data_IF_233715713952
#
_entry.id   IF_233715713952
#
_cell.length_a   1.000
_cell.length_b   1.000
_cell.length_c   1.000
_cell.angle_alpha   90.00
_cell.angle_beta   90.00
_cell.angle_gamma   90.00
#
_symmetry.space_group_name_H-M   'P 1'
#
loop_
_entity.id
_entity.type
_entity.pdbx_description
1 polymer ?
#
# COMPACT_ATOMS: atom_id res chain seq x y z
N UNK A 1 16.78 16.94 -2.32
CA UNK A 1 16.37 15.33 -1.61
C UNK A 1 15.61 14.25 -2.09
N UNK A 2 14.24 14.40 -1.95
CA UNK A 2 13.53 13.67 -2.62
C UNK A 2 13.69 13.47 -4.02
N UNK A 3 13.53 14.15 -4.94
CA UNK A 3 13.54 14.78 -6.08
C UNK A 3 15.17 13.55 -6.57
N UNK A 4 15.76 13.94 -6.32
CA UNK A 4 17.01 12.84 -6.65
C UNK A 4 17.10 11.38 -6.35
N UNK A 5 16.35 10.86 -5.14
CA UNK A 5 16.43 9.13 -5.01
C UNK A 5 15.38 9.06 -6.40
N UNK A 6 14.30 9.79 -6.80
CA UNK A 6 13.69 9.41 -7.77
C UNK A 6 14.27 9.49 -9.02
N UNK A 7 15.37 10.35 -9.50
CA UNK A 7 16.68 10.91 -10.23
C UNK A 7 17.28 8.92 -10.33
N UNK A 8 18.00 9.01 -9.45
CA UNK A 8 18.38 8.06 -9.33
C UNK A 8 17.74 6.25 -9.53
N UNK A 9 16.91 6.60 -9.27
CA UNK A 9 16.00 5.09 -9.48
C UNK A 9 15.29 5.50 -11.37
N UNK A 10 14.63 5.73 -11.61
CA UNK A 10 15.40 5.95 -13.30
C UNK A 10 16.47 5.53 -13.47
N UNK A 11 17.22 6.47 -13.25
CA UNK A 11 19.04 6.00 -13.95
C UNK A 11 19.27 4.39 -13.94
N UNK A 12 18.92 3.71 -12.32
CA UNK A 12 19.15 2.91 -12.07
C UNK A 12 18.40 1.51 -12.80
N UNK A 13 16.92 1.94 -13.17
CA UNK A 13 16.56 1.07 -13.63
C UNK A 13 16.09 1.33 -15.32
N UNK A 14 17.19 2.09 -15.77
CA UNK A 14 17.03 2.74 -17.67
C UNK A 14 15.55 2.41 -18.00
N UNK A 15 14.69 4.01 -17.09
CA UNK A 15 13.42 4.16 -17.18
C UNK A 15 12.64 3.03 -17.24
N UNK A 16 12.19 2.25 -15.89
CA UNK A 16 11.61 1.41 -15.93
C UNK A 16 11.76 -0.34 -15.87
N UNK A 17 12.82 -0.23 -17.45
CA UNK A 17 13.01 -1.53 -17.71
C UNK A 17 13.41 -2.69 -17.09
N UNK A 18 14.14 -2.39 -16.27
CA UNK A 18 15.28 -3.26 -15.39
C UNK A 18 15.18 -3.20 -14.07
N UNK A 19 13.53 -4.32 -13.40
CA UNK A 19 13.61 -4.06 -12.00
C UNK A 19 13.94 -4.80 -10.66
N UNK A 20 14.64 -5.55 -11.71
CA UNK A 20 15.41 -6.64 -10.83
C UNK A 20 16.99 -5.85 -10.85
N UNK A 21 17.22 -6.10 -8.95
CA UNK A 21 18.93 -5.83 -8.60
C UNK A 21 19.40 -4.30 -8.80
N UNK A 22 18.40 -3.53 -8.92
CA UNK A 22 18.74 -1.88 -9.28
C UNK A 22 18.60 -0.81 -7.66
N UNK A 23 18.61 -2.06 -6.55
CA UNK A 23 18.45 -1.64 -5.33
C UNK A 23 20.14 -0.53 -5.27
N UNK A 24 20.87 -1.54 -5.09
CA UNK A 24 22.48 -1.04 -4.98
C UNK A 24 23.17 -0.36 -6.26
N UNK A 25 22.51 -0.22 -7.40
CA UNK A 25 23.21 0.76 -8.29
C UNK A 25 22.43 1.97 -7.66
N UNK A 26 21.25 1.95 -7.43
CA UNK A 26 20.72 3.26 -6.94
C UNK A 26 21.47 4.02 -5.90
N UNK A 27 21.85 3.18 -4.74
CA UNK A 27 22.59 3.32 -3.75
C UNK A 27 23.71 4.12 -4.24
N UNK A 28 24.49 3.38 -4.75
CA UNK A 28 25.34 4.21 -5.45
C UNK A 28 25.25 5.57 -6.16
N UNK A 29 24.87 5.36 -7.05
CA UNK A 29 24.24 7.03 -7.28
C UNK A 29 24.18 7.86 -6.76
N UNK A 30 23.65 7.55 -5.45
CA UNK A 30 22.29 8.48 -4.70
C UNK A 30 23.82 8.89 -3.53
N UNK A 31 24.75 7.98 -3.40
CA UNK A 31 26.03 8.38 -2.73
C UNK A 31 26.95 9.34 -2.90
N UNK A 32 27.06 9.40 -4.80
CA UNK A 32 28.30 9.88 -5.29
C UNK A 32 27.52 11.29 -5.24
N UNK A 33 26.35 11.43 -5.33
CA UNK A 33 25.68 13.45 -4.90
C UNK A 33 25.80 13.34 -3.62
N UNK A 34 26.10 12.80 -2.54
CA UNK A 34 25.77 12.89 -1.12
C UNK A 34 26.65 12.18 -0.25
N UNK A 35 28.18 11.82 -0.56
CA UNK A 35 28.75 11.40 0.18
C UNK A 35 28.53 11.60 1.27
N UNK A 36 28.86 12.57 2.50
CA UNK A 36 28.39 12.31 3.73
C UNK A 36 27.29 11.49 4.26
N UNK A 37 26.25 11.06 3.69
CA UNK A 37 25.30 10.08 3.90
C UNK A 37 25.61 8.97 3.74
N UNK A 38 26.81 8.35 3.08
CA UNK A 38 27.28 7.03 2.85
C UNK A 38 26.99 6.42 4.07
N UNK A 39 27.70 7.01 5.25
CA UNK A 39 27.41 5.83 6.89
C UNK A 39 26.37 5.95 7.44
N UNK A 40 25.26 6.17 6.93
CA UNK A 40 24.14 6.56 8.09
C UNK A 40 22.96 5.89 6.88
N UNK A 41 23.08 6.00 5.48
CA UNK A 41 22.00 5.71 4.45
C UNK A 41 22.23 3.86 3.83
N UNK A 42 21.96 2.69 4.54
CA UNK A 42 21.71 1.96 3.38
C UNK A 42 20.90 1.79 2.20
N UNK A 43 21.16 0.72 1.61
CA UNK A 43 20.14 0.55 0.41
C UNK A 43 19.14 0.32 0.60
N UNK A 44 18.78 -0.94 1.06
CA UNK A 44 17.29 -0.74 1.80
C UNK A 44 16.79 0.68 2.12
N UNK A 45 17.49 1.64 2.55
CA UNK A 45 16.65 3.24 3.12
C UNK A 45 16.29 3.93 1.77
N UNK A 46 17.12 3.71 0.84
CA UNK A 46 17.00 4.55 -0.05
C UNK A 46 15.99 4.50 -0.81
N UNK A 47 15.66 2.56 -1.08
CA UNK A 47 14.41 1.95 -1.91
C UNK A 47 13.40 2.32 -1.38
N UNK A 48 13.48 2.26 0.12
CA UNK A 48 12.02 2.66 1.12
C UNK A 48 11.52 4.44 0.87
N UNK A 49 12.37 4.80 0.87
CA UNK A 49 11.83 6.15 0.67
C UNK A 49 11.66 6.50 -0.87
N UNK A 50 12.07 6.02 -1.61
CA UNK A 50 11.17 5.95 -3.17
C UNK A 50 9.76 5.31 -3.18
N UNK A 51 9.49 4.00 -2.38
CA UNK A 51 8.05 4.01 -1.97
C UNK A 51 7.08 5.35 -0.83
N UNK A 52 8.15 5.51 -0.20
CA UNK A 52 7.47 6.50 0.91
C UNK A 52 7.08 7.59 0.24
N UNK A 53 7.57 7.80 -1.29
CA UNK A 53 7.68 9.44 -1.97
C UNK A 53 6.06 9.26 -3.24
N UNK A 54 6.16 7.99 -3.80
CA UNK A 54 5.26 7.57 -4.52
C UNK A 54 3.78 7.84 -3.52
N UNK A 55 3.92 6.64 -2.35
CA UNK A 55 2.28 6.39 -2.09
C UNK A 55 2.13 7.92 -0.86
N UNK A 56 3.43 8.83 -0.43
CA UNK A 56 2.65 10.35 0.05
C UNK A 56 2.67 11.03 -0.89
N UNK A 57 2.96 10.84 -2.19
CA UNK A 57 3.14 12.00 -3.24
C UNK A 57 3.51 13.22 -2.44
N UNK A 58 4.93 12.91 -2.10
CA UNK A 58 5.80 14.09 -2.02
C UNK A 58 6.30 14.83 -2.90
N UNK A 59 5.98 14.23 -4.04
CA UNK A 59 6.78 14.97 -5.60
C UNK A 59 5.21 14.77 -6.83
N UNK A 60 4.76 15.98 -7.00
CA UNK A 60 3.76 15.91 -8.16
C UNK A 60 3.90 15.30 -8.72
N UNK A 61 2.70 14.28 -10.09
CA UNK A 61 3.12 13.64 -10.96
C UNK A 61 3.74 14.04 -12.29
N UNK A 62 3.29 15.86 -12.37
CA UNK A 62 3.69 16.12 -13.63
C UNK A 62 5.47 16.77 -12.95
N UNK A 63 5.85 16.44 -12.24
CA UNK A 63 7.26 16.72 -11.65
C UNK A 63 7.97 15.42 -11.62
N UNK A 64 7.33 14.38 -11.10
CA UNK A 64 7.97 12.79 -11.81
C UNK A 64 8.04 12.43 -13.16
N UNK A 65 6.98 13.45 -14.55
CA UNK A 65 7.20 13.06 -15.72
C UNK A 65 8.22 13.85 -16.39
N UNK A 66 8.50 15.01 -15.81
CA UNK A 66 9.80 15.96 -16.17
C UNK A 66 10.82 15.26 -15.81
N UNK A 67 10.94 14.50 -14.46
CA UNK A 67 12.25 14.04 -14.05
C UNK A 67 12.33 12.69 -14.94
N UNK A 68 11.61 11.98 -15.09
CA UNK A 68 11.61 11.15 -16.58
C UNK A 68 12.22 11.69 -17.48
N UNK A 69 11.56 12.11 -18.38
CA UNK A 69 12.30 12.85 -19.45
C UNK A 69 13.53 13.65 -19.76
N UNK A 70 13.65 14.26 -18.19
CA UNK A 70 15.26 14.62 -18.20
C UNK A 70 16.46 13.56 -17.98
N UNK A 71 15.75 12.18 -17.33
CA UNK A 71 17.06 11.09 -17.69
C UNK A 71 16.70 10.52 -18.81
N UNK A 72 15.55 10.64 -19.27
CA UNK A 72 15.77 10.01 -20.70
C UNK A 72 16.68 10.62 -21.96
N UNK A 73 16.45 12.19 -21.68
CA UNK A 73 17.84 12.40 -22.20
C UNK A 73 19.16 12.53 -22.12
N UNK A 74 19.07 12.02 -20.62
CA UNK A 74 20.85 11.63 -20.32
C UNK A 74 21.30 10.12 -20.51
N UNK A 75 20.39 9.46 -20.39
CA UNK A 75 20.32 8.11 -21.25
C UNK A 75 20.60 7.95 -22.56
N UNK A 76 20.15 8.62 -23.30
CA UNK A 76 20.31 8.96 -24.78
C UNK A 76 21.56 9.67 -25.11
N UNK A 77 22.18 10.31 -24.50
CA UNK A 77 23.26 11.61 -24.76
C UNK A 77 24.41 10.39 -24.11
N UNK A 78 24.36 9.58 -23.07
CA UNK A 78 25.55 8.80 -23.15
C UNK A 78 25.64 7.66 -24.23
N UNK A 79 24.67 7.02 -24.69
CA UNK A 79 24.08 5.75 -25.32
C UNK A 79 24.96 6.60 -26.64
N UNK A 80 25.19 7.98 -27.02
CA UNK A 80 25.25 8.20 -28.49
C UNK A 80 26.88 8.55 -28.28
N UNK A 81 27.61 8.79 -26.60
CA UNK A 81 29.47 8.99 -26.76
C UNK A 81 29.91 7.37 -26.80
N UNK A 82 28.81 6.21 -26.06
CA UNK A 82 29.61 4.90 -26.38
C UNK A 82 29.58 4.36 -27.52
N UNK A 83 29.38 4.80 -29.03
CA UNK A 83 29.11 4.55 -30.17
C UNK A 83 30.24 5.47 -30.85
N UNK A 84 31.35 6.13 -30.34
CA UNK A 84 32.37 7.34 -31.05
C UNK A 84 33.41 6.96 -30.55
N UNK A 85 34.12 5.96 -29.82
CA UNK A 85 35.20 5.57 -29.76
C UNK A 85 35.13 3.93 -29.84
N UNK A 86 35.36 3.23 -31.45
CA UNK A 86 36.18 2.53 -31.88
C UNK A 86 37.44 3.57 -32.67
N UNK A 87 38.49 3.58 -32.29
CA UNK A 87 39.61 3.59 -32.81
C UNK A 87 40.71 3.73 -32.06
N UNK A 88 42.13 2.60 -31.87
CA UNK A 88 43.16 2.37 -31.43
C UNK A 88 43.55 2.20 -29.76
N UNK A 89 43.32 0.70 -30.20
CA UNK A 89 44.80 0.10 -30.03
C UNK A 89 45.09 -1.32 -29.46
N UNK A 90 45.34 -2.44 -29.76
CA UNK A 90 45.56 -3.63 -29.85
C UNK A 90 46.90 -4.30 -28.36
N UNK A 91 46.65 -4.75 -27.63
CA UNK A 91 47.57 -5.39 -27.16
C UNK A 91 47.09 -6.47 -26.36
N UNK A 92 47.64 -8.29 -26.44
CA UNK A 92 47.26 -8.55 -26.13
C UNK A 92 48.46 -9.34 -24.74
N UNK A 93 48.13 -9.94 -23.95
CA UNK A 93 47.62 -11.36 -23.45
C UNK A 93 47.07 -12.29 -22.33
N UNK A 94 46.87 -13.46 -23.09
CA UNK A 94 46.89 -14.20 -22.27
C UNK A 94 46.41 -14.54 -20.66
N UNK A 95 45.71 -14.83 -19.92
CA UNK A 95 45.53 -16.56 -19.56
C UNK A 95 44.59 -16.77 -18.34
N UNK A 96 43.84 -17.58 -18.60
CA UNK A 96 43.00 -18.92 -17.23
C UNK A 96 41.93 -18.61 -16.94
N UNK A 97 41.03 -19.55 -17.99
CA UNK A 97 39.78 -20.18 -17.45
C UNK A 97 40.05 -21.63 -16.16
N UNK A 98 38.94 -21.85 -15.09
CA UNK A 98 38.21 -22.92 -15.79
C UNK A 98 36.88 -22.59 -15.06
N UNK A 99 35.33 -22.25 -16.12
CA UNK A 99 34.64 -23.28 -16.35
C UNK A 99 34.28 -24.39 -14.83
N UNK A 100 33.15 -23.89 -14.44
CA UNK A 100 32.36 -25.24 -14.26
C UNK A 100 30.96 -24.76 -15.12
N UNK A 101 30.57 -25.70 -15.95
CA UNK A 101 29.30 -26.00 -16.51
C UNK A 101 28.02 -26.40 -15.61
N UNK A 102 27.16 -26.49 -15.74
CA UNK A 102 25.80 -27.18 -15.53
C UNK A 102 25.22 -26.95 -16.90
N UNK A 103 24.31 -27.29 -17.46
CA UNK A 103 23.66 -27.01 -18.33
C UNK A 103 22.09 -27.68 -17.39
N UNK A 104 20.89 -26.76 -18.26
CA UNK A 104 19.54 -27.60 -19.25
C UNK A 104 18.61 -26.99 -18.43
N UNK A 105 17.44 -26.31 -19.10
CA UNK A 105 16.34 -26.53 -19.45
C UNK A 105 15.60 -26.00 -18.37
N UNK A 106 14.65 -24.89 -18.96
CA UNK A 106 13.00 -24.88 -19.40
C UNK A 106 12.77 -23.07 -19.52
N UNK A 107 11.47 -23.24 -20.78
CA UNK A 107 11.30 -22.41 -21.69
C UNK A 107 10.56 -21.28 -20.51
N UNK A 108 10.37 -19.81 -20.81
CA UNK A 108 9.84 -19.21 -21.87
C UNK A 108 8.17 -18.79 -21.70
N UNK A 109 7.78 -18.29 -21.04
CA UNK A 109 7.44 -16.70 -21.91
C UNK A 109 6.90 -15.95 -20.74
N UNK A 110 7.44 -14.39 -21.23
CA UNK A 110 7.12 -13.41 -21.92
C UNK A 110 5.38 -13.39 -22.45
N UNK A 111 4.41 -11.94 -22.32
CA UNK A 111 4.67 -10.96 -23.22
C UNK A 111 3.49 -10.13 -22.26
N UNK A 112 4.57 -8.78 -22.52
CA UNK A 112 3.61 -7.29 -22.34
C UNK A 112 2.27 -6.56 -22.19
N UNK A 113 1.84 -6.06 -21.79
CA UNK A 113 0.31 -5.12 -22.07
C UNK A 113 1.10 -3.96 -23.13
N UNK A 114 0.23 -3.89 -23.80
CA UNK A 114 -0.30 -2.76 -24.54
C UNK A 114 -1.41 -2.80 -25.46
N UNK A 115 -1.80 -1.45 -25.69
CA UNK A 115 -2.95 -0.81 -25.81
C UNK A 115 -3.50 -0.90 -27.80
N UNK A 116 -4.32 -1.23 -27.87
CA UNK A 116 -5.32 -0.42 -28.77
C UNK A 116 -5.85 -0.36 -30.61
N UNK A 117 -6.29 -0.97 -31.05
CA UNK A 117 -7.47 -0.83 -32.73
C UNK A 117 -6.94 -0.68 -33.55
N UNK A 118 -7.65 -0.75 -34.59
CA UNK A 118 -8.82 -1.26 -35.32
C UNK A 118 -9.59 -2.65 -36.61
N UNK A 119 -10.44 -2.99 -36.16
CA UNK A 119 -10.98 -3.55 -37.45
C UNK A 119 -10.75 -5.43 -37.77
N UNK A 120 -11.68 -5.69 -36.94
CA UNK A 120 -12.41 -6.69 -38.24
C UNK A 120 -13.82 -7.48 -36.85
N UNK A 121 -14.60 -6.93 -36.72
CA UNK A 121 -15.81 -7.47 -36.12
C UNK A 121 -16.79 -8.25 -37.36
N UNK A 122 -17.26 -9.36 -36.43
CA UNK A 122 -18.19 -10.33 -36.86
C UNK A 122 -18.20 -11.53 -35.96
N UNK A 123 -16.85 -12.55 -35.51
CA UNK A 123 -17.04 -13.93 -35.34
C UNK A 123 -16.79 -13.52 -33.31
N UNK A 124 -16.48 -12.98 -33.02
CA UNK A 124 -16.72 -12.92 -31.28
C UNK A 124 -17.98 -12.80 -30.50
N UNK A 125 -19.11 -12.55 -30.92
CA UNK A 125 -20.17 -11.63 -30.61
C UNK A 125 -21.45 -12.83 -30.21
N UNK A 126 -21.25 -13.82 -29.54
CA UNK A 126 -21.97 -14.80 -29.44
C UNK A 126 -21.83 -15.46 -28.27
N UNK A 127 -20.34 -15.35 -27.76
CA UNK A 127 -20.42 -16.09 -26.12
C UNK A 127 -20.76 -14.80 -25.10
N UNK A 128 -19.95 -13.80 -25.37
CA UNK A 128 -20.21 -12.95 -24.53
C UNK A 128 -21.50 -12.03 -24.34
N UNK A 129 -22.51 -12.44 -25.12
CA UNK A 129 -23.56 -11.82 -24.98
C UNK A 129 -24.75 -12.49 -23.99
N UNK A 130 -23.77 -13.75 -23.72
CA UNK A 130 -24.79 -14.67 -22.44
C UNK A 130 -24.36 -14.81 -21.51
N UNK A 131 -23.45 -13.48 -20.92
CA UNK A 131 -23.05 -13.54 -19.55
C UNK A 131 -23.37 -11.72 -19.07
N UNK A 132 -23.49 -11.34 -20.45
CA UNK A 132 -24.03 -9.92 -19.92
C UNK A 132 -25.58 -9.90 -19.87
N UNK A 133 -26.35 -10.59 -20.58
CA UNK A 133 -27.28 -10.46 -20.44
C UNK A 133 -27.93 -11.26 -18.59
N UNK A 134 -27.03 -11.76 -18.61
CA UNK A 134 -27.35 -12.92 -17.06
C UNK A 134 -27.15 -11.38 -16.01
N UNK A 135 -26.01 -10.77 -16.08
CA UNK A 135 -25.78 -9.57 -15.46
C UNK A 135 -26.30 -8.48 -15.12
N UNK A 136 -27.06 -8.56 -16.69
CA UNK A 136 -28.31 -7.16 -16.77
C UNK A 136 -29.65 -7.44 -15.88
N UNK A 137 -29.83 -9.15 -15.98
CA UNK A 137 -31.12 -9.62 -15.34
C UNK A 137 -30.75 -9.45 -13.37
N UNK A 138 -29.55 -9.90 -13.16
CA UNK A 138 -29.17 -9.87 -11.86
C UNK A 138 -28.81 -8.32 -10.94
N UNK A 139 -28.79 -7.13 -11.94
CA UNK A 139 -28.73 -5.95 -11.46
C UNK A 139 -30.14 -5.64 -11.24
N UNK A 140 -30.98 -5.93 -12.29
CA UNK A 140 -31.98 -5.14 -12.15
C UNK A 140 -32.99 -5.88 -11.14
N UNK A 141 -32.54 -7.01 -11.19
CA UNK A 141 -33.20 -7.25 -9.44
C UNK A 141 -32.75 -6.74 -8.36
N UNK A 142 -31.86 -6.91 -8.46
CA UNK A 142 -30.92 -5.58 -6.84
C UNK A 142 -31.51 -4.46 -7.02
N UNK A 143 -31.66 -3.68 -8.38
CA UNK A 143 -32.29 -2.25 -8.33
C UNK A 143 -33.95 -2.47 -7.78
N UNK A 144 -34.79 -3.14 -8.18
CA UNK A 144 -36.06 -3.32 -8.07
C UNK A 144 -36.02 -3.82 -6.40
N UNK A 145 -35.10 -4.73 -6.21
CA UNK A 145 -35.55 -4.85 -4.44
C UNK A 145 -35.16 -3.34 -3.70
N UNK A 146 -33.95 -2.34 -4.05
CA UNK A 146 -33.45 -1.50 -4.07
C UNK A 146 -34.84 -0.21 -3.31
N UNK A 147 -35.50 -0.38 -4.72
CA UNK A 147 -36.91 0.66 -5.18
C UNK A 147 -37.51 -0.10 -4.02
N UNK A 148 -38.05 -0.94 -3.49
CA UNK A 148 -38.70 -1.50 -2.43
C UNK A 148 -38.91 -1.16 -1.41
N UNK A 149 -37.18 -0.99 -0.66
CA UNK A 149 -36.33 -0.71 0.32
C UNK A 149 -36.55 0.76 0.53
N UNK A 150 -35.90 1.71 -0.09
CA UNK A 150 -35.58 2.96 -0.49
C UNK A 150 -36.48 3.65 -0.64
N UNK A 151 -37.89 3.51 -1.59
CA UNK A 151 -38.54 4.57 -1.78
C UNK A 151 -39.53 5.33 -0.57
N UNK A 152 -39.81 6.28 -0.46
CA UNK A 152 -40.31 6.47 1.15
C UNK A 152 -39.82 7.01 1.78
N UNK A 153 -38.28 6.47 1.82
CA UNK A 153 -37.45 6.74 3.17
C UNK A 153 -36.47 8.39 2.70
N UNK A 154 -36.61 8.79 4.12
CA UNK A 154 -35.96 9.64 4.51
C UNK A 154 -34.69 10.01 4.04
N UNK A 155 -33.72 10.90 2.84
CA UNK A 155 -32.47 10.85 2.47
C UNK A 155 -31.93 10.89 3.61
N UNK A 156 -32.16 11.43 5.12
CA UNK A 156 -31.07 12.01 5.79
C UNK A 156 -31.01 11.00 6.92
N UNK A 157 -31.85 9.72 6.87
CA UNK A 157 -31.57 8.43 7.72
C UNK A 157 -31.20 7.18 6.89
N UNK A 158 -31.15 7.33 5.88
CA UNK A 158 -30.74 6.51 4.53
C UNK A 158 -28.88 6.12 5.07
N UNK A 159 -28.66 4.28 5.29
CA UNK A 159 -27.41 4.26 5.36
C UNK A 159 -25.99 4.67 4.07
N UNK A 160 -25.00 4.83 4.88
CA UNK A 160 -24.31 5.50 3.95
C UNK A 160 -23.85 4.84 3.42
N UNK A 161 -23.48 5.10 1.86
CA UNK A 161 -23.07 3.78 1.29
C UNK A 161 -21.76 4.08 1.63
N UNK A 162 -20.96 2.52 1.08
CA UNK A 162 -19.49 1.67 1.51
C UNK A 162 -18.59 1.95 0.04
N UNK A 163 -17.67 2.77 0.57
CA UNK A 163 -16.16 3.47 -0.60
C UNK A 163 -16.28 1.31 -1.26
N UNK A 164 -16.09 1.21 -2.70
CA UNK A 164 -15.85 0.28 -3.32
C UNK A 164 -14.82 0.38 -4.35
N UNK A 165 -13.41 -0.29 -3.96
CA UNK A 165 -12.73 -0.73 -5.21
C UNK A 165 -13.22 -0.55 -6.96
N UNK A 166 -11.97 0.22 -7.08
CA UNK A 166 -12.76 0.36 -8.98
C UNK A 166 -12.11 -1.30 -9.48
N UNK A 167 -13.42 -1.83 -9.61
CA UNK A 167 -12.86 -3.29 -11.04
C UNK A 167 -13.77 -3.20 -12.04
N UNK A 168 -13.36 -4.02 -13.20
CA UNK A 168 -13.94 -4.48 -13.89
C UNK A 168 -15.60 -4.89 -13.96
N UNK A 169 -15.92 -5.43 -12.87
CA UNK A 169 -17.43 -5.88 -12.56
C UNK A 169 -17.89 -4.80 -12.19
N UNK A 170 -17.39 -3.92 -10.97
CA UNK A 170 -18.00 -2.36 -11.06
C UNK A 170 -18.48 -1.62 -12.13
N UNK A 171 -17.00 -1.45 -13.16
CA UNK A 171 -17.31 -0.36 -14.04
C UNK A 171 -18.53 -1.05 -15.27
N UNK A 172 -18.72 -2.26 -15.50
CA UNK A 172 -19.18 -2.65 -16.38
C UNK A 172 -20.98 -2.65 -15.31
N UNK A 173 -20.95 -3.01 -14.06
CA UNK A 173 -22.64 -2.60 -13.39
C UNK A 173 -22.61 -1.23 -13.57
N UNK A 174 -21.61 -0.60 -13.31
CA UNK A 174 -22.25 1.09 -13.38
C UNK A 174 -22.69 1.08 -15.54
N UNK A 175 -22.26 0.64 -15.86
CA UNK A 175 -22.64 0.85 -17.89
C UNK A 175 -23.47 0.65 -17.90
N UNK A 176 -23.92 -0.84 -17.45
CA UNK A 176 -25.37 -1.39 -17.73
C UNK A 176 -26.94 -0.55 -16.87
N UNK A 177 -26.01 0.04 -15.68
CA UNK A 177 -27.41 0.71 -15.06
C UNK A 177 -27.68 2.12 -16.02
N UNK A 178 -26.40 2.61 -15.70
CA UNK A 178 -26.93 4.10 -16.90
C UNK A 178 -27.28 3.76 -18.17
N UNK A 179 -26.63 2.84 -18.57
CA UNK A 179 -27.23 3.07 -20.16
C UNK A 179 -28.66 2.48 -20.11
N UNK A 180 -29.27 0.93 -19.37
CA UNK A 180 -30.31 0.28 -19.87
C UNK A 180 -31.27 0.10 -18.57
N UNK A 181 -30.67 0.60 -17.32
CA UNK A 181 -31.91 0.44 -16.52
C UNK A 181 -32.35 1.76 -15.88
N UNK A 182 -31.15 2.94 -15.64
CA UNK A 182 -31.68 3.92 -15.04
C UNK A 182 -32.53 4.81 -16.29
N UNK A 183 -32.42 5.12 -17.48
CA UNK A 183 -33.24 5.44 -18.27
C UNK A 183 -34.78 5.53 -18.19
N UNK A 184 -34.61 4.08 -18.28
CA UNK A 184 -36.19 2.89 -18.34
C UNK A 184 -36.89 3.93 -17.19
N UNK A 185 -35.90 4.17 -15.73
CA UNK A 185 -37.07 4.92 -14.94
C UNK A 185 -36.79 6.10 -14.99
N UNK A 186 -36.18 6.67 -15.44
CA UNK A 186 -36.14 7.90 -15.37
C UNK A 186 -37.05 9.06 -16.60
N UNK A 187 -37.68 8.30 -17.60
CA UNK A 187 -38.18 9.03 -18.80
C UNK A 187 -40.34 9.02 -18.38
N UNK A 188 -39.90 8.86 -16.96
CA UNK A 188 -41.51 9.12 -16.32
C UNK A 188 -41.19 10.91 -16.13
N UNK A 189 -42.08 11.69 -17.06
CA UNK A 189 -42.12 13.26 -17.19
C UNK A 189 -42.39 13.88 -15.54
N UNK A 190 -42.61 13.86 -14.95
CA UNK A 190 -43.21 14.31 -13.60
C UNK A 190 -42.41 13.69 -11.91
N UNK A 191 -41.08 13.22 -12.38
CA UNK A 191 -40.54 13.18 -11.19
C UNK A 191 -39.89 14.33 -10.32
N UNK A 192 -40.22 14.41 -8.92
CA UNK A 192 -39.64 15.66 -8.17
C UNK A 192 -37.92 15.34 -7.97
N UNK A 193 -37.26 16.81 -7.68
CA UNK A 193 -35.94 16.56 -7.16
C UNK A 193 -35.69 14.95 -6.30
N UNK A 194 -36.53 15.12 -5.23
CA UNK A 194 -36.63 14.00 -4.02
C UNK A 194 -36.72 12.82 -4.58
N UNK A 195 -37.54 12.51 -5.55
CA UNK A 195 -37.57 10.92 -6.09
C UNK A 195 -36.45 10.97 -7.30
N UNK A 196 -35.68 12.00 -7.91
CA UNK A 196 -34.38 11.57 -8.46
C UNK A 196 -33.12 11.24 -7.79
N UNK A 197 -32.87 12.02 -6.38
CA UNK A 197 -32.09 11.99 -5.31
C UNK A 197 -32.48 10.27 -5.29
N UNK A 198 -33.61 10.00 -4.58
CA UNK A 198 -33.82 8.44 -4.26
C UNK A 198 -33.32 7.74 -5.37
N UNK A 199 -33.97 7.66 -6.60
CA UNK A 199 -33.31 6.75 -7.59
C UNK A 199 -31.78 6.61 -8.15
N UNK A 200 -31.07 8.14 -7.98
CA UNK A 200 -29.73 8.21 -7.86
C UNK A 200 -28.94 6.75 -6.65
N UNK A 201 -29.72 7.23 -5.75
CA UNK A 201 -29.52 6.35 -4.33
C UNK A 201 -29.76 5.10 -4.44
N UNK A 202 -31.00 4.17 -4.82
CA UNK A 202 -31.15 3.12 -5.37
C UNK A 202 -29.69 3.23 -6.48
N UNK A 203 -30.07 3.08 -7.33
CA UNK A 203 -29.10 2.89 -8.38
C UNK A 203 -27.32 2.58 -7.73
N UNK A 204 -26.87 3.62 -6.98
CA UNK A 204 -25.76 3.23 -6.30
C UNK A 204 -25.59 2.18 -5.08
N UNK A 205 -26.92 2.02 -4.47
CA UNK A 205 -26.91 0.61 -3.52
C UNK A 205 -27.34 -0.22 -4.34
N UNK A 206 -27.81 -0.71 -5.51
CA UNK A 206 -27.98 -2.01 -6.38
C UNK A 206 -26.74 -2.39 -6.91
N UNK A 207 -25.55 -1.33 -7.22
CA UNK A 207 -24.33 -1.45 -7.46
C UNK A 207 -23.51 -1.93 -6.87
N UNK A 208 -23.37 -1.65 -5.35
CA UNK A 208 -22.57 -2.13 -4.31
C UNK A 208 -23.14 -2.97 -4.07
N UNK A 209 -24.38 -3.89 -3.82
CA UNK A 209 -25.06 -4.85 -3.56
C UNK A 209 -24.56 -6.01 -4.47
N UNK A 210 -24.86 -6.10 -5.80
CA UNK A 210 -24.36 -6.68 -6.96
C UNK A 210 -22.94 -7.29 -6.86
N UNK A 211 -21.56 -5.96 -6.98
CA UNK A 211 -20.05 -5.95 -6.29
C UNK A 211 -20.11 -6.66 -4.96
N UNK A 212 -20.66 -7.33 -4.26
CA UNK A 212 -20.77 -7.75 -2.70
C UNK A 212 -20.34 -6.89 -1.86
N UNK A 213 -20.29 -5.66 -1.95
CA UNK A 213 -20.62 -4.65 -0.66
C UNK A 213 -21.71 -4.59 -0.07
N UNK A 214 -21.81 -4.65 0.88
CA UNK A 214 -22.64 -4.31 1.78
C UNK A 214 -23.05 -3.11 2.50
N UNK A 215 -24.47 -3.00 2.25
CA UNK A 215 -25.20 -1.46 3.06
C UNK A 215 -25.63 -1.86 4.33
N UNK A 216 -25.07 -1.36 5.29
CA UNK A 216 -25.09 -1.54 6.46
C UNK A 216 -26.41 -0.82 7.12
N UNK A 217 -27.36 -1.08 7.34
CA UNK A 217 -28.76 -0.13 6.96
C UNK A 217 -28.58 0.26 9.26
N UNK A 218 -27.74 -0.39 9.58
CA UNK A 218 -27.96 -0.17 11.06
C UNK A 218 -26.31 0.48 10.97
N UNK A 219 -26.68 1.85 11.72
CA UNK A 219 -24.97 2.69 12.15
C UNK A 219 -24.80 2.35 13.68
N UNK A 220 -24.10 0.92 13.80
CA UNK A 220 -23.62 0.52 14.95
C UNK A 220 -22.65 0.33 15.03
N UNK A 221 -21.64 1.09 14.01
CA UNK A 221 -20.35 0.63 14.01
C UNK A 221 -20.00 0.56 15.54
N UNK A 222 -19.37 -0.73 16.10
CA UNK A 222 -18.58 -0.63 17.58
C UNK A 222 -17.80 0.28 17.50
N UNK A 223 -17.94 1.41 18.61
CA UNK A 223 -16.64 2.23 18.74
C UNK A 223 -15.56 1.83 18.65
N UNK A 224 -14.92 2.58 17.71
CA UNK A 224 -13.49 1.83 17.65
C UNK A 224 -12.99 2.19 19.58
N UNK A 225 -12.72 1.28 20.09
CA UNK A 225 -12.01 1.42 21.79
C UNK A 225 -11.02 2.72 21.10
N UNK A 226 -11.20 3.88 21.56
CA UNK A 226 -10.29 5.18 21.55
C UNK A 226 -8.32 4.59 22.15
N UNK A 227 -7.88 4.84 20.62
CA UNK A 227 -6.61 4.10 20.39
C UNK A 227 -5.55 4.66 20.98
N UNK A 228 -5.14 3.71 22.14
CA UNK A 228 -4.25 4.37 23.32
C UNK A 228 -3.01 4.79 22.29
N UNK A 229 -2.25 5.80 22.04
CA UNK A 229 -0.95 5.38 21.44
C UNK A 229 -0.01 5.01 22.21
N UNK A 230 0.96 4.86 21.58
CA UNK A 230 2.17 3.92 21.63
C UNK A 230 3.01 4.32 22.93
N UNK A 231 3.10 5.35 23.13
CA UNK A 231 3.71 5.97 24.23
C UNK A 231 2.99 5.40 25.39
N UNK A 232 1.62 5.87 25.45
CA UNK A 232 0.78 6.02 26.67
C UNK A 232 0.94 4.28 27.35
N UNK A 233 0.64 3.17 25.81
CA UNK A 233 0.80 1.92 26.28
C UNK A 233 2.26 1.22 27.02
N UNK A 234 2.87 1.71 26.29
CA UNK A 234 4.85 1.75 27.11
C UNK A 234 4.73 1.94 28.18
N UNK A 235 4.09 2.65 28.82
CA UNK A 235 4.08 3.91 30.28
C UNK A 235 3.10 2.36 31.03
N UNK A 236 1.83 2.09 30.85
CA UNK A 236 1.15 1.37 31.48
C UNK A 236 1.54 0.15 31.61
N UNK A 237 2.56 -0.68 30.34
CA UNK A 237 3.37 -2.19 30.74
C UNK A 237 4.79 -1.60 31.86
N UNK A 238 5.12 -0.76 32.02
CA UNK A 238 6.47 -0.44 32.84
C UNK A 238 5.73 -0.02 34.21
N UNK A 239 4.85 0.63 34.04
CA UNK A 239 3.86 0.42 35.50
C UNK A 239 3.50 -0.89 36.11
N UNK A 240 3.16 -2.07 35.01
CA UNK A 240 2.60 -2.91 35.17
C UNK A 240 3.74 -3.77 35.36
N UNK A 241 5.00 -3.55 35.01
CA UNK A 241 5.67 -4.42 35.41
C UNK A 241 6.68 -4.12 36.40
N UNK A 242 6.72 -3.04 37.00
CA UNK A 242 6.97 -2.18 38.34
C UNK A 242 6.37 -2.92 39.39
N UNK A 243 4.71 -3.16 39.00
CA UNK A 243 3.84 -3.21 40.10
C UNK A 243 3.64 -4.75 40.63
N UNK A 244 4.08 -5.50 39.22
CA UNK A 244 4.49 -7.24 40.08
C UNK A 244 5.76 -7.40 40.65
N UNK A 245 6.71 -6.59 40.37
CA UNK A 245 8.12 -6.82 40.81
C UNK A 245 7.82 -6.59 42.42
N UNK A 246 7.23 -5.22 42.72
CA UNK A 246 6.62 -4.84 44.20
C UNK A 246 5.79 -5.93 44.65
N UNK A 247 4.94 -6.84 44.46
CA UNK A 247 4.01 -7.87 44.37
C UNK A 247 5.26 -9.13 44.96
N UNK A 248 6.35 -9.16 44.35
CA UNK A 248 6.89 -10.50 44.18
C UNK A 248 8.30 -10.01 45.46
N UNK A 249 8.68 -9.02 45.68
CA UNK A 249 9.61 -8.57 46.56
C UNK A 249 8.12 -8.52 47.91
N UNK A 250 7.30 -7.98 48.19
CA UNK A 250 6.36 -8.20 49.41
C UNK A 250 5.63 -9.44 49.64
N UNK A 251 5.66 -10.44 49.22
CA UNK A 251 5.78 -11.73 48.77
C UNK A 251 6.83 -12.36 49.99
N UNK A 252 8.25 -11.99 49.24
CA UNK A 252 9.73 -12.30 49.92
C UNK A 252 9.28 -11.63 51.34
N UNK A 253 9.14 -10.26 51.86
CA UNK A 253 9.20 -9.85 53.05
C UNK A 253 7.96 -10.31 53.46
N UNK A 254 7.27 -10.90 53.20
CA UNK A 254 6.05 -11.42 54.11
C UNK A 254 6.26 -13.23 54.45
N UNK A 255 7.36 -13.24 54.42
CA UNK A 255 8.12 -15.13 54.35
C UNK A 255 7.66 -16.00 53.48
N UNK A 256 7.30 -15.72 52.49
CA UNK A 256 6.65 -16.61 51.66
C UNK A 256 8.22 -17.34 50.60
N UNK A 257 8.53 -18.02 51.02
CA UNK A 257 10.28 -18.47 50.84
C UNK A 257 9.59 -19.48 49.60
N UNK A 258 8.89 -19.53 48.65
CA UNK A 258 9.01 -20.39 47.19
C UNK A 258 10.58 -19.91 46.68
N UNK A 259 10.75 -21.53 46.37
CA UNK A 259 12.22 -21.60 45.18
C UNK A 259 12.19 -19.86 44.21
N UNK A 260 10.59 -19.87 43.85
CA UNK A 260 10.52 -19.17 42.50
C UNK A 260 10.57 -17.66 43.19
N UNK A 261 9.84 -17.53 44.35
CA UNK A 261 10.04 -15.85 44.84
C UNK A 261 11.32 -15.43 45.26
N UNK A 262 12.37 -16.58 45.81
CA UNK A 262 13.67 -16.64 45.86
C UNK A 262 14.38 -16.27 44.50
N UNK A 263 14.47 -16.73 43.70
CA UNK A 263 15.21 -16.69 42.85
C UNK A 263 15.22 -15.27 41.87
N UNK A 264 13.69 -15.00 41.82
CA UNK A 264 12.87 -13.53 41.29
C UNK A 264 13.60 -11.88 42.15
N UNK A 265 13.59 -12.65 43.72
CA UNK A 265 14.20 -11.48 44.82
C UNK A 265 15.69 -11.12 44.34
N UNK A 266 16.36 -12.30 44.44
CA UNK A 266 18.09 -12.31 43.40
C UNK A 266 17.97 -11.08 42.43
N UNK A 267 17.25 -11.92 41.53
CA UNK A 267 17.41 -11.21 40.19
C UNK A 267 17.25 -10.05 40.31
N UNK A 268 16.22 -9.51 41.21
CA UNK A 268 15.87 -8.28 41.22
C UNK A 268 16.53 -7.06 41.73
N UNK A 269 17.55 -7.51 43.17
CA UNK A 269 18.28 -7.12 43.68
C UNK A 269 19.44 -6.46 43.07
N UNK A 270 20.26 -7.98 41.88
CA UNK A 270 21.32 -7.39 41.20
C UNK A 270 20.78 -6.20 39.88
N UNK A 271 19.51 -6.45 39.66
CA UNK A 271 18.98 -5.28 38.23
C UNK A 271 18.93 -3.96 39.09
N UNK A 272 18.51 -4.07 40.42
CA UNK A 272 17.97 -3.07 40.85
C UNK A 272 19.70 -2.18 41.23
N UNK A 273 20.70 -2.93 42.27
CA UNK A 273 22.15 -2.80 42.14
C UNK A 273 22.94 -1.85 40.99
N UNK A 274 22.42 -2.22 39.49
CA UNK A 274 23.05 -1.76 38.22
C UNK A 274 22.26 -0.31 38.09
N UNK A 275 20.90 -0.08 38.45
CA UNK A 275 20.17 0.83 37.97
C UNK A 275 20.99 1.91 38.98
N UNK A 276 20.72 1.91 40.00
CA UNK A 276 21.02 3.25 40.95
C UNK A 276 22.63 3.20 40.95
N UNK A 277 23.66 2.39 40.21
CA UNK A 277 24.68 2.91 39.73
C UNK A 277 24.76 4.29 38.99
N UNK A 278 23.72 4.34 38.13
CA UNK A 278 23.42 5.21 36.97
C UNK A 278 21.76 6.21 36.83
N UNK A 279 21.41 6.20 38.39
CA UNK A 279 20.89 7.24 38.68
C UNK A 279 21.47 7.78 39.81
N UNK A 280 21.06 9.67 39.83
CA UNK A 280 21.75 10.78 40.53
C UNK A 280 20.80 10.04 41.96
N UNK A 281 21.66 10.77 43.02
CA UNK A 281 21.14 10.11 44.37
C UNK A 281 20.00 11.06 44.59
N UNK A 282 19.29 10.55 45.16
CA UNK A 282 17.61 10.78 45.23
C UNK A 282 17.57 12.13 46.60
N UNK A 283 17.49 13.27 45.79
CA UNK A 283 17.83 14.66 46.91
C UNK A 283 16.26 14.81 47.46
N UNK A 284 15.61 13.72 48.06
CA UNK A 284 14.60 14.04 48.70
C UNK A 284 14.61 13.31 50.17
N UNK A 285 15.87 14.04 51.33
CA UNK A 285 15.85 14.14 52.55
C UNK A 285 16.19 15.20 53.12
N UNK A 286 16.07 16.23 52.98
CA UNK A 286 15.72 17.40 53.98
C UNK A 286 14.87 18.06 53.86
N UNK A 287 14.11 17.63 55.01
CA UNK A 287 13.15 18.11 55.83
C UNK A 287 13.18 18.00 56.99
#
# INVERSE_FOLDING_TARGET
MNEHVMRCYYLSTKLESQTVGYRSYMWRLFVQKYPDLADKVTEQRVADQKRVILTTKKITHVRLEQLKAEVATEIKTDSDRTFNQEDLRSESPKNNTPMHKLSADMGISSISDSCITPVETAKLIEVEKGSDNQMTILLQQEFERAIIEFTGTNPLKRPPIPRQNSSRKLAKAVHILNTTILPKHLASSDKSFEDIHTLIYIAAVAVVRFTGGKVETCVTKPRSLKKIPAWEHRLIQQIDKLRRQIGQITQFIRGIKSKKVIAVYEKLKVELLRHTKHDPPNRTGDI
#
